data_IF_041976285268
#
_entry.id   IF_041976285268
#
_cell.length_a   1.000
_cell.length_b   1.000
_cell.length_c   1.000
_cell.angle_alpha   90.00
_cell.angle_beta   90.00
_cell.angle_gamma   90.00
#
_symmetry.space_group_name_H-M   'P 1'
#
loop_
_entity.id
_entity.type
_entity.pdbx_description
1 polymer ?
#
# COMPACT_ATOMS: atom_id res chain seq x y z
N UNK A 1 4.95 18.91 -1.84
CA UNK A 1 4.53 17.56 -1.15
C UNK A 1 5.07 16.47 -1.94
N UNK A 2 6.35 15.66 -1.03
CA UNK A 2 6.78 15.07 -1.04
C UNK A 2 6.05 13.55 -1.13
N UNK A 3 6.23 12.40 -1.68
CA UNK A 3 5.72 10.89 -1.50
C UNK A 3 5.66 10.65 -0.41
N UNK A 4 5.09 9.66 0.37
CA UNK A 4 5.15 8.43 0.65
C UNK A 4 6.75 7.52 0.94
N UNK A 5 6.89 7.55 1.94
CA UNK A 5 8.29 6.62 2.13
C UNK A 5 7.54 5.44 2.10
N UNK A 6 8.95 4.29 1.81
CA UNK A 6 8.55 2.87 1.69
C UNK A 6 8.02 2.22 3.31
N UNK A 7 8.34 2.96 3.83
CA UNK A 7 8.02 2.73 5.45
C UNK A 7 6.23 2.79 5.70
N UNK A 8 6.20 3.96 5.52
CA UNK A 8 4.68 4.67 5.86
C UNK A 8 3.87 3.87 4.79
N UNK A 9 4.49 3.24 3.56
CA UNK A 9 3.37 2.63 2.75
C UNK A 9 2.80 1.12 3.91
N UNK A 10 3.98 0.70 3.51
CA UNK A 10 4.05 -0.41 4.13
C UNK A 10 2.93 -0.64 5.51
N UNK A 11 3.32 -0.15 6.49
CA UNK A 11 2.59 0.24 7.22
C UNK A 11 1.30 0.58 7.62
N UNK A 12 0.43 1.50 6.62
CA UNK A 12 0.01 1.38 5.47
C UNK A 12 -0.96 -0.06 5.17
N UNK A 13 -0.59 -0.72 4.67
CA UNK A 13 -0.45 -1.90 3.71
C UNK A 13 -1.04 -3.27 5.33
N UNK A 14 0.07 -2.83 6.27
CA UNK A 14 -0.59 -3.96 7.40
C UNK A 14 -1.40 -3.97 8.35
N UNK A 15 -1.66 -2.41 8.17
CA UNK A 15 -2.84 -1.96 8.59
C UNK A 15 -4.15 -2.47 8.17
N UNK A 16 -4.39 -1.79 6.56
CA UNK A 16 -5.39 -2.32 5.84
C UNK A 16 -5.89 -3.66 5.83
N UNK A 17 -4.74 -4.77 5.95
CA UNK A 17 -4.73 -6.11 5.49
C UNK A 17 -4.97 -6.47 6.99
N UNK A 18 -5.08 -6.62 8.23
CA UNK A 18 -5.36 -6.47 9.26
C UNK A 18 -6.61 -6.00 10.22
N UNK A 19 -7.08 -5.08 9.74
CA UNK A 19 -8.40 -4.17 10.15
C UNK A 19 -9.40 -4.28 9.29
N UNK A 20 -10.14 -5.42 9.66
CA UNK A 20 -11.66 -5.70 9.63
C UNK A 20 -12.64 -3.93 8.51
N UNK A 21 -12.43 -3.23 9.48
CA UNK A 21 -12.76 -2.02 9.07
C UNK A 21 -13.42 -1.62 8.08
N UNK A 22 -11.94 -2.17 7.23
CA UNK A 22 -12.02 -1.94 5.62
C UNK A 22 -12.29 -2.21 4.81
N UNK A 23 -12.77 -3.54 5.05
CA UNK A 23 -13.16 -4.75 4.53
C UNK A 23 -12.19 -5.86 4.34
N UNK A 24 -12.54 -7.01 3.68
CA UNK A 24 -11.73 -8.31 3.48
C UNK A 24 -10.52 -7.65 2.46
N UNK A 25 -9.57 -7.46 3.14
CA UNK A 25 -8.59 -7.12 1.93
C UNK A 25 -7.57 -8.17 1.58
N UNK A 26 -7.57 -8.51 0.75
CA UNK A 26 -6.64 -9.60 0.03
C UNK A 26 -5.11 -8.95 -0.12
N UNK A 27 -4.80 -8.47 -0.52
CA UNK A 27 -3.71 -7.88 -1.59
C UNK A 27 -3.64 -6.60 -1.17
N UNK A 28 -2.51 -5.68 -0.97
CA UNK A 28 -1.96 -4.57 -1.04
C UNK A 28 -1.10 -4.40 -2.36
N UNK A 29 -1.22 -3.51 -3.10
CA UNK A 29 0.18 -3.47 -3.67
C UNK A 29 0.48 -1.99 -4.32
N UNK A 30 1.82 -1.09 -4.09
CA UNK A 30 2.25 -0.27 -4.23
C UNK A 30 3.40 0.30 -4.96
N UNK A 31 4.11 1.48 -5.67
CA UNK A 31 4.15 1.44 -6.57
C UNK A 31 5.23 2.58 -5.69
N UNK A 32 6.17 3.17 -5.19
CA UNK A 32 6.93 4.29 -4.47
C UNK A 32 7.92 4.67 -4.62
N UNK A 33 7.94 6.13 -5.37
CA UNK A 33 9.40 6.44 -5.94
C UNK A 33 10.49 6.44 -4.32
N UNK A 34 11.45 5.99 -4.36
CA UNK A 34 12.74 5.49 -3.73
C UNK A 34 14.16 6.30 -3.96
N UNK A 35 14.65 6.83 -3.62
CA UNK A 35 15.68 7.27 -3.88
C UNK A 35 15.92 7.80 -5.32
N UNK A 36 16.24 7.60 -6.05
CA UNK A 36 16.38 8.76 -7.52
C UNK A 36 15.86 7.05 -8.08
N UNK A 37 15.30 6.40 -7.70
CA UNK A 37 14.54 5.35 -8.52
C UNK A 37 13.16 4.44 -7.80
N UNK A 38 12.67 3.47 -7.81
CA UNK A 38 11.12 3.27 -7.99
C UNK A 38 11.39 2.01 -7.24
N UNK A 39 10.36 1.86 -6.33
CA UNK A 39 10.18 0.52 -5.94
C UNK A 39 8.93 -0.23 -5.79
N UNK A 40 8.63 -1.75 -5.81
CA UNK A 40 7.10 -2.31 -6.02
C UNK A 40 7.27 -2.88 -4.52
N UNK A 41 6.09 -2.94 -3.60
CA UNK A 41 5.51 -3.48 -2.47
C UNK A 41 4.34 -4.11 -2.65
N UNK A 42 4.22 -5.16 -2.44
CA UNK A 42 3.37 -5.97 -2.61
C UNK A 42 3.38 -6.93 -0.90
N UNK A 43 1.89 -6.72 -0.26
CA UNK A 43 1.99 -7.02 1.08
C UNK A 43 0.26 -8.03 0.75
N UNK A 44 0.51 -8.99 1.24
CA UNK A 44 -0.67 -10.14 1.98
C UNK A 44 -1.01 -10.22 3.22
N UNK A 45 -1.37 -10.71 3.86
CA UNK A 45 -1.64 -11.01 4.81
C UNK A 45 -0.21 -11.73 6.08
N UNK A 46 0.37 -12.81 5.19
CA UNK A 46 1.46 -13.29 5.47
C UNK A 46 2.71 -12.94 4.65
N UNK A 47 2.84 -11.97 3.60
CA UNK A 47 4.25 -11.77 3.20
C UNK A 47 3.86 -10.55 3.01
N UNK A 48 5.37 -9.91 3.06
CA UNK A 48 5.14 -8.27 2.15
C UNK A 48 6.95 -8.67 1.38
N UNK A 49 6.53 -7.63 0.27
CA UNK A 49 7.78 -7.89 -0.14
C UNK A 49 8.06 -6.81 -0.84
N UNK A 50 9.09 -5.88 -1.04
CA UNK A 50 9.69 -5.15 -1.63
C UNK A 50 10.60 -4.95 -2.42
N UNK A 51 10.57 -4.42 -4.27
CA UNK A 51 12.08 -4.88 -4.54
C UNK A 51 11.92 -3.67 -5.70
N UNK A 52 13.45 -3.28 -6.09
CA UNK A 52 13.41 -2.23 -6.63
C UNK A 52 12.54 -2.54 -8.24
N UNK A 53 12.34 -1.36 -8.97
CA UNK A 53 11.72 -1.38 -10.47
C UNK A 53 12.24 -0.35 -10.99
N UNK A 54 12.49 -0.41 -13.08
CA UNK A 54 13.03 0.38 -13.36
C UNK A 54 12.51 2.42 -13.72
N UNK A 55 11.16 1.83 -13.52
CA UNK A 55 10.15 2.78 -13.48
C UNK A 55 8.94 2.49 -12.61
N UNK A 56 8.47 3.84 -12.62
CA UNK A 56 6.53 3.24 -11.90
C UNK A 56 5.70 5.01 -11.92
N UNK A 57 5.05 4.64 -11.52
CA UNK A 57 4.41 6.14 -11.56
C UNK A 57 3.65 5.20 -9.78
N UNK A 58 3.93 6.82 -9.09
CA UNK A 58 2.72 6.34 -7.49
C UNK A 58 1.24 6.06 -7.58
N UNK A 59 1.12 5.13 -7.34
CA UNK A 59 -0.23 4.15 -6.75
C UNK A 59 -0.42 3.34 -5.98
N UNK A 60 -1.08 3.66 -5.32
CA UNK A 60 -1.23 1.98 -4.81
C UNK A 60 -2.86 1.37 -4.73
N UNK A 61 -2.60 0.20 -5.30
CA UNK A 61 -4.00 -0.54 -5.21
C UNK A 61 -4.08 -1.75 -3.90
N UNK A 62 -5.22 -1.67 -3.73
CA UNK A 62 -5.92 -2.56 -2.53
C UNK A 62 -7.14 -3.37 -3.60
N UNK A 63 -6.53 -4.76 -3.29
CA UNK A 63 -7.63 -5.79 -3.44
C UNK A 63 -8.12 -6.68 -3.00
N UNK A 64 -9.43 -6.59 -2.49
CA UNK A 64 -10.22 -7.74 -1.75
C UNK A 64 -11.75 -7.51 -2.38
N UNK A 65 -12.23 -7.94 -0.75
CA UNK A 65 -14.03 -8.28 -0.67
C UNK A 65 -14.45 -7.53 -0.07
N UNK A 66 -15.43 -6.56 -0.56
CA UNK A 66 -16.47 -5.98 0.55
C UNK A 66 -15.62 -4.51 0.93
N UNK A 67 -14.94 -4.05 0.58
CA UNK A 67 -13.68 -2.94 0.85
C UNK A 67 -14.69 -1.80 1.15
N UNK A 68 -14.16 -1.20 2.25
CA UNK A 68 -14.99 -0.05 2.88
C UNK A 68 -13.71 1.88 1.77
N UNK A 69 -14.36 2.19 0.56
CA UNK A 69 -13.09 2.74 0.17
C UNK A 69 -13.05 3.60 0.76
N UNK A 70 -13.94 4.58 1.27
CA UNK A 70 -13.77 5.92 2.37
C UNK A 70 -13.12 5.71 3.29
N UNK A 71 -13.03 4.34 4.04
CA UNK A 71 -12.27 4.20 5.56
C UNK A 71 -10.93 4.01 4.45
N UNK A 72 -10.68 2.94 3.79
CA UNK A 72 -9.42 3.08 2.77
C UNK A 72 -8.53 4.24 2.48
N UNK A 73 -9.54 5.02 2.08
CA UNK A 73 -8.69 6.47 1.34
C UNK A 73 -8.35 7.34 2.58
N UNK A 74 -9.57 7.20 3.06
CA UNK A 74 -8.76 8.16 4.57
C UNK A 74 -7.23 7.49 4.94
N UNK A 75 -7.73 6.14 4.92
CA UNK A 75 -6.30 5.48 5.88
C UNK A 75 -5.14 5.90 5.52
N UNK A 76 -5.00 5.90 3.99
CA UNK A 76 -4.15 6.36 2.84
C UNK A 76 -3.82 7.46 3.18
N UNK A 77 -4.67 8.50 3.34
CA UNK A 77 -4.59 10.02 3.00
C UNK A 77 -3.75 10.40 4.10
N UNK A 78 -3.79 9.60 5.36
CA UNK A 78 -2.98 10.15 6.25
C UNK A 78 -1.83 9.65 6.96
N UNK A 79 -1.21 8.77 5.92
CA UNK A 79 -0.14 8.12 6.54
C UNK A 79 1.10 9.19 5.43
#
# INVERSE_FOLDING_TARGET
EAGRSVAQVRQAAQTLLHDAKYGHVLRVKGFIPDGGGWVELNAARDAITVQPIPSGQEVLIVIGEGLDKAAIEAAVRGC
#
